data_IF_087890848667
#
_entry.id   IF_087890848667
#
_cell.length_a   1.000
_cell.length_b   1.000
_cell.length_c   1.000
_cell.angle_alpha   90.00
_cell.angle_beta   90.00
_cell.angle_gamma   90.00
#
_symmetry.space_group_name_H-M   'P 1'
#
loop_
_entity.id
_entity.type
_entity.pdbx_description
1 polymer ?
#
# COMPACT_ATOMS: atom_id res chain seq x y z
N UNK A 1 28.14 -2.73 36.68
CA UNK A 1 27.31 -1.57 37.33
C UNK A 1 27.04 -0.23 36.30
N UNK A 2 28.16 0.51 36.39
CA UNK A 2 27.98 1.72 35.16
C UNK A 2 27.81 1.43 33.96
N UNK A 3 28.62 -0.03 33.20
CA UNK A 3 28.51 -0.26 32.20
C UNK A 3 26.98 -0.70 31.95
N UNK A 4 26.18 -1.53 32.61
CA UNK A 4 24.64 -2.03 33.08
C UNK A 4 24.13 -0.34 32.57
N UNK A 5 23.81 0.34 33.63
CA UNK A 5 23.62 1.54 33.68
C UNK A 5 23.63 2.30 32.39
N UNK A 6 24.49 2.71 31.76
CA UNK A 6 24.61 3.29 30.26
C UNK A 6 23.77 2.25 29.02
N UNK A 7 23.99 1.15 29.37
CA UNK A 7 23.22 0.53 28.50
C UNK A 7 21.55 0.52 28.67
N UNK A 8 20.94 0.47 29.80
CA UNK A 8 19.90 0.57 30.07
C UNK A 8 19.43 1.75 29.23
N UNK A 9 20.42 3.37 29.64
CA UNK A 9 19.95 4.12 29.89
C UNK A 9 19.84 4.37 27.91
N UNK A 10 20.48 4.30 27.27
CA UNK A 10 20.34 3.24 25.94
C UNK A 10 19.25 3.27 25.25
N UNK A 11 19.02 2.17 25.76
CA UNK A 11 18.02 1.77 26.01
C UNK A 11 16.44 2.45 25.69
N UNK A 12 16.66 3.04 26.97
CA UNK A 12 15.37 4.04 27.81
C UNK A 12 15.46 5.01 26.21
N UNK A 13 16.38 5.63 26.24
CA UNK A 13 16.59 6.76 24.90
C UNK A 13 16.08 6.40 23.42
N UNK A 14 16.69 4.70 23.43
CA UNK A 14 15.73 4.55 21.75
C UNK A 14 14.91 4.64 21.69
N UNK A 15 13.96 3.82 23.07
CA UNK A 15 12.47 4.03 22.69
C UNK A 15 11.71 5.11 23.12
N UNK A 16 12.64 6.06 24.07
CA UNK A 16 11.58 7.51 24.02
C UNK A 16 11.61 8.24 22.60
N UNK A 17 12.93 8.05 21.63
CA UNK A 17 13.12 8.40 20.54
C UNK A 17 11.97 7.87 19.46
N UNK A 18 11.48 6.50 19.34
CA UNK A 18 10.98 5.92 18.85
C UNK A 18 9.47 5.85 19.25
N UNK A 19 9.29 6.33 20.06
CA UNK A 19 7.85 6.63 20.33
C UNK A 19 7.23 7.78 20.23
N UNK A 20 8.69 8.76 20.38
CA UNK A 20 8.28 10.51 20.01
C UNK A 20 7.98 10.45 18.23
N UNK A 21 8.60 9.60 17.49
CA UNK A 21 8.95 9.08 15.96
C UNK A 21 7.44 8.79 16.24
N UNK A 22 7.25 7.97 16.49
CA UNK A 22 5.68 7.34 16.34
C UNK A 22 4.54 7.73 16.81
N UNK A 23 4.63 9.08 17.71
CA UNK A 23 3.35 10.32 17.69
C UNK A 23 3.74 11.61 16.93
N UNK A 24 5.14 11.71 16.20
CA UNK A 24 4.99 12.73 15.60
C UNK A 24 4.23 12.34 14.15
N UNK A 25 4.46 10.61 13.66
CA UNK A 25 3.65 10.59 12.79
C UNK A 25 2.45 10.17 12.55
N UNK A 26 1.66 9.94 13.50
CA UNK A 26 0.06 10.08 14.29
C UNK A 26 -0.21 11.61 13.64
N UNK A 27 0.29 12.59 13.83
CA UNK A 27 0.08 14.31 13.69
C UNK A 27 -0.20 14.28 12.44
N UNK A 28 0.58 13.99 10.94
CA UNK A 28 0.05 13.83 9.81
C UNK A 28 -0.58 13.97 9.41
N UNK A 29 -1.17 14.84 8.61
CA UNK A 29 -2.30 14.89 7.84
C UNK A 29 -2.56 14.64 6.34
N UNK A 30 -3.44 14.02 5.28
CA UNK A 30 -3.50 14.45 4.25
C UNK A 30 -3.01 15.34 3.26
N UNK A 31 -3.09 17.04 4.29
CA UNK A 31 -2.87 18.05 3.43
C UNK A 31 -1.02 18.43 3.56
N UNK A 32 -0.76 17.27 4.74
CA UNK A 32 0.70 17.35 4.61
C UNK A 32 1.36 16.73 3.43
N UNK A 33 0.94 14.90 3.59
CA UNK A 33 1.11 14.11 2.24
C UNK A 33 0.82 14.66 0.96
N UNK A 34 -0.39 15.35 1.18
CA UNK A 34 0.07 16.43 -0.13
C UNK A 34 0.69 17.21 -0.87
N UNK A 35 1.25 18.13 0.48
CA UNK A 35 2.77 18.93 0.06
C UNK A 35 3.50 18.13 -0.17
N UNK A 36 3.81 17.14 0.44
CA UNK A 36 5.00 16.05 0.17
C UNK A 36 4.90 15.45 -0.98
N UNK A 37 3.91 15.52 -1.53
CA UNK A 37 4.24 14.92 -3.39
C UNK A 37 4.87 16.27 -4.14
N UNK A 38 5.80 15.54 -5.05
CA UNK A 38 6.98 15.80 -5.81
C UNK A 38 6.19 16.79 -7.26
N UNK A 39 5.64 15.88 -7.71
CA UNK A 39 4.98 16.62 -8.63
C UNK A 39 3.47 16.88 -8.81
N UNK A 40 3.11 17.56 -9.83
CA UNK A 40 1.40 17.70 -9.48
C UNK A 40 0.52 17.06 -9.82
N UNK A 41 1.51 15.99 -10.65
CA UNK A 41 0.81 14.47 -11.38
C UNK A 41 0.78 13.63 -10.20
N UNK A 42 1.68 13.72 -9.73
CA UNK A 42 1.55 12.41 -8.41
C UNK A 42 0.67 12.13 -7.37
N UNK A 43 0.54 10.73 -6.80
CA UNK A 43 -0.53 10.60 -6.49
C UNK A 43 -0.21 9.65 -4.73
N UNK A 44 -0.45 10.03 -3.82
CA UNK A 44 -0.65 9.24 -3.17
C UNK A 44 -1.84 8.86 -2.68
N UNK A 45 -2.41 7.27 -2.14
CA UNK A 45 -3.77 6.73 -2.29
C UNK A 45 -3.23 5.90 -0.75
N UNK A 46 -4.46 6.63 -0.15
CA UNK A 46 -4.46 5.60 1.81
C UNK A 46 -5.82 4.68 0.97
N UNK A 47 -5.95 3.15 0.84
CA UNK A 47 -7.17 2.31 1.00
C UNK A 47 -7.59 2.15 1.89
N UNK A 48 -8.92 2.06 2.41
CA UNK A 48 -9.40 2.21 3.37
C UNK A 48 -10.10 0.96 3.56
N UNK A 49 -10.51 0.40 4.87
CA UNK A 49 -11.85 -0.91 5.14
C UNK A 49 -12.75 -0.36 6.21
N UNK A 50 -13.96 -0.06 5.90
CA UNK A 50 -14.82 0.22 7.02
C UNK A 50 -16.43 -0.85 6.90
N UNK A 51 -16.61 -0.53 7.97
CA UNK A 51 -18.21 -1.43 7.92
C UNK A 51 -19.32 -0.48 7.42
N UNK A 52 -19.97 -0.48 7.09
CA UNK A 52 -21.28 -0.18 6.59
C UNK A 52 -22.60 -1.00 6.85
N UNK A 53 -23.27 -1.19 7.64
CA UNK A 53 -24.80 -1.78 7.20
C UNK A 53 -24.39 -3.17 7.58
N UNK A 54 -23.22 -3.48 8.20
CA UNK A 54 -22.72 -5.34 8.67
C UNK A 54 -22.26 -5.28 7.12
N UNK A 55 -21.77 -4.39 6.38
CA UNK A 55 -21.20 -4.89 5.15
C UNK A 55 -19.63 -4.05 4.64
N UNK A 56 -18.96 -5.14 5.17
CA UNK A 56 -17.15 -4.60 4.54
C UNK A 56 -17.48 -4.02 3.14
N UNK A 57 -17.08 -2.33 3.52
CA UNK A 57 -16.62 -1.91 2.36
C UNK A 57 -15.47 -1.71 2.28
N UNK A 58 -15.23 -1.08 0.95
CA UNK A 58 -13.70 -0.52 0.83
C UNK A 58 -13.50 0.88 0.08
N UNK A 59 -12.88 1.82 0.47
CA UNK A 59 -12.73 2.76 -0.10
C UNK A 59 -11.09 3.90 -0.55
N UNK A 60 -10.81 4.40 -1.22
CA UNK A 60 -9.55 5.22 -1.27
C UNK A 60 -9.43 7.00 -0.83
N UNK A 61 -8.63 7.18 -0.31
CA UNK A 61 -8.28 8.54 0.15
C UNK A 61 -7.33 8.94 -1.20
N UNK A 62 -7.54 9.59 -2.04
CA UNK A 62 -6.50 10.28 -2.92
C UNK A 62 -6.01 11.23 -2.67
N UNK A 63 -5.09 11.87 -2.43
CA UNK A 63 -4.41 13.09 -2.17
C UNK A 63 -2.96 13.38 -3.63
N UNK A 64 -3.31 14.65 -3.48
CA UNK A 64 -2.74 15.06 -4.66
C UNK A 64 -2.44 16.06 -4.48
N UNK A 65 -1.33 16.64 -4.95
CA UNK A 65 -0.04 17.79 -4.77
C UNK A 65 -0.95 19.30 -4.81
N UNK A 66 -1.27 20.05 -3.83
CA UNK A 66 -2.38 21.30 -4.17
C UNK A 66 -3.32 21.06 -4.07
N UNK A 67 -4.33 19.99 -3.88
CA UNK A 67 -5.69 19.65 -3.78
C UNK A 67 -6.39 18.99 -2.92
N UNK A 68 -7.32 19.24 -2.82
CA UNK A 68 -8.16 19.14 -1.38
C UNK A 68 -8.12 17.25 -1.50
N UNK A 69 -8.18 16.61 -0.38
CA UNK A 69 -8.39 15.03 -0.61
C UNK A 69 -9.72 14.48 -0.70
N UNK A 70 -9.88 13.65 -1.80
CA UNK A 70 -10.83 13.17 -2.11
C UNK A 70 -11.08 12.26 -1.96
N UNK A 71 -12.47 11.11 -0.96
CA UNK A 71 -12.88 10.04 -0.60
C UNK A 71 -13.50 9.64 -2.00
N UNK A 72 -13.12 8.34 -2.15
CA UNK A 72 -13.29 7.48 -3.67
C UNK A 72 -14.21 6.22 -3.05
N UNK A 73 -15.07 6.14 -2.96
CA UNK A 73 -15.69 4.68 -2.88
C UNK A 73 -15.44 3.59 -3.83
N UNK A 74 -15.47 2.63 -3.49
CA UNK A 74 -15.00 1.43 -4.37
C UNK A 74 -15.86 0.37 -4.15
N UNK A 75 -15.76 -0.69 -3.77
CA UNK A 75 -16.47 -1.86 -4.09
C UNK A 75 -16.73 -2.89 -2.48
N UNK A 76 -17.71 -3.65 -1.97
CA UNK A 76 -17.81 -4.45 -0.99
C UNK A 76 -16.63 -5.56 -1.10
N UNK A 77 -16.37 -6.13 0.09
CA UNK A 77 -15.42 -7.74 0.13
C UNK A 77 -16.07 -8.42 -0.78
N UNK A 78 -17.66 -8.68 -0.81
CA UNK A 78 -18.13 -9.72 -1.37
C UNK A 78 -18.46 -9.50 -2.91
N UNK A 79 -18.36 -8.30 -3.38
CA UNK A 79 -18.18 -7.91 -4.86
C UNK A 79 -16.93 -8.83 -5.23
N UNK A 80 -15.62 -8.20 -4.01
CA UNK A 80 -14.40 -8.60 -5.15
C UNK A 80 -14.15 -10.10 -4.91
N UNK A 81 -14.79 -10.87 -4.07
CA UNK A 81 -14.79 -12.18 -3.57
C UNK A 81 -15.58 -12.90 -4.96
N UNK A 82 -16.50 -12.29 -5.07
CA UNK A 82 -17.87 -12.98 -6.29
C UNK A 82 -17.15 -12.87 -7.60
N UNK A 83 -16.52 -11.54 -7.93
CA UNK A 83 -15.70 -11.35 -9.03
C UNK A 83 -14.70 -12.09 -9.34
N UNK A 84 -13.79 -12.74 -8.14
CA UNK A 84 -12.77 -13.65 -8.47
C UNK A 84 -13.08 -14.83 -8.19
N UNK A 85 -14.29 -15.11 -7.43
CA UNK A 85 -15.11 -16.71 -7.61
C UNK A 85 -15.74 -17.09 -9.07
N UNK A 86 -16.07 -15.70 -9.98
CA UNK A 86 -17.02 -15.89 -11.26
C UNK A 86 -15.84 -16.34 -12.18
N UNK A 87 -15.13 -15.33 -12.25
CA UNK A 87 -13.64 -15.47 -12.99
C UNK A 87 -12.63 -16.59 -13.03
N UNK A 88 -12.84 -17.53 -11.93
CA UNK A 88 -11.69 -18.65 -11.48
C UNK A 88 -12.84 -19.97 -10.88
N UNK A 89 -13.57 -20.42 -11.86
CA UNK A 89 -13.67 -21.98 -11.65
C UNK A 89 -13.77 -22.69 -10.50
N UNK A 90 -12.62 -22.99 -10.30
CA UNK A 90 -11.92 -23.72 -9.47
C UNK A 90 -11.28 -23.56 -7.87
N UNK A 91 -12.16 -22.01 -7.16
CA UNK A 91 -11.79 -21.73 -5.66
C UNK A 91 -13.05 -20.82 -5.30
N UNK A 92 -13.17 -21.84 -4.33
CA UNK A 92 -14.42 -21.35 -3.26
C UNK A 92 -14.07 -20.21 -2.42
N UNK A 93 -13.29 -19.67 -2.55
CA UNK A 93 -12.87 -17.97 -1.53
C UNK A 93 -11.36 -17.50 -2.65
N UNK A 94 -11.41 -16.34 -2.64
CA UNK A 94 -10.30 -15.30 -2.78
C UNK A 94 -8.88 -15.43 -2.47
N UNK A 95 -8.96 -16.04 -1.35
CA UNK A 95 -7.61 -16.65 -0.45
C UNK A 95 -7.08 -17.95 -0.60
N UNK A 96 -7.55 -18.85 -0.94
CA UNK A 96 -7.38 -19.82 -1.94
C UNK A 96 -7.17 -19.46 -3.64
N UNK A 97 -7.54 -18.75 -4.14
CA UNK A 97 -7.07 -18.31 -5.29
C UNK A 97 -5.97 -17.87 -4.97
N UNK A 98 -5.72 -17.06 -3.99
CA UNK A 98 -4.22 -15.81 -4.12
C UNK A 98 -3.33 -17.36 -3.50
N UNK A 99 -3.42 -18.17 -2.49
CA UNK A 99 -2.37 -18.83 -1.78
C UNK A 99 -2.41 -20.12 -2.27
N UNK A 100 -3.11 -21.03 -3.55
CA UNK A 100 -3.02 -21.95 -4.12
C UNK A 100 -1.42 -22.25 -5.01
N UNK A 101 -0.63 -23.48 -4.51
CA UNK A 101 0.17 -23.56 -4.98
C UNK A 101 -0.13 -24.37 -6.42
N UNK A 102 -1.28 -25.03 -6.60
CA UNK A 102 -1.88 -25.24 -7.81
C UNK A 102 -1.37 -23.97 -8.43
N UNK A 103 -0.65 -24.80 -9.58
CA UNK A 103 -0.06 -23.65 -10.57
C UNK A 103 -0.96 -23.42 -11.93
N UNK A 104 -1.99 -22.90 -11.56
CA UNK A 104 -3.23 -22.31 -12.48
C UNK A 104 -2.11 -21.48 -12.62
N UNK A 105 -1.96 -21.06 -13.60
CA UNK A 105 -1.76 -19.77 -14.70
C UNK A 105 -1.76 -18.43 -13.89
N UNK A 106 -0.63 -18.49 -12.73
CA UNK A 106 -0.89 -17.32 -11.77
C UNK A 106 -0.56 -15.88 -12.36
N UNK A 107 -0.60 -16.09 -14.29
CA UNK A 107 -0.78 -14.98 -15.14
C UNK A 107 -2.19 -14.59 -15.47
N UNK A 108 -2.96 -15.36 -15.32
CA UNK A 108 -4.31 -14.71 -15.34
C UNK A 108 -4.52 -13.78 -14.50
N UNK A 109 -4.22 -13.86 -12.99
CA UNK A 109 -4.72 -13.10 -11.66
C UNK A 109 -4.37 -11.91 -12.53
N UNK A 110 -2.81 -11.65 -12.81
CA UNK A 110 -2.34 -9.92 -12.86
C UNK A 110 -2.21 -9.85 -14.63
N UNK A 111 -3.02 -10.65 -15.29
CA UNK A 111 -3.22 -9.94 -16.79
C UNK A 111 -4.56 -9.69 -16.79
N UNK A 112 -5.15 -9.85 -15.56
CA UNK A 112 -6.94 -9.30 -15.12
C UNK A 112 -7.24 -8.23 -15.64
N UNK A 113 -7.18 -7.37 -16.85
CA UNK A 113 -7.40 -5.98 -17.22
C UNK A 113 -8.61 -5.26 -16.60
N UNK A 114 -9.27 -6.35 -16.11
CA UNK A 114 -10.52 -6.06 -15.57
C UNK A 114 -10.52 -4.80 -14.15
N UNK A 115 -10.11 -6.32 -13.52
CA UNK A 115 -9.78 -5.82 -12.14
C UNK A 115 -8.89 -5.10 -12.22
N UNK A 116 -7.87 -4.30 -12.81
CA UNK A 116 -6.87 -3.44 -13.15
C UNK A 116 -7.89 -2.67 -12.89
N UNK A 117 -8.49 -2.52 -13.98
CA UNK A 117 -9.36 -1.31 -14.04
C UNK A 117 -10.58 -0.46 -13.12
N UNK A 118 -10.81 -1.88 -12.39
CA UNK A 118 -11.81 -1.69 -11.18
C UNK A 118 -11.48 -1.08 -10.05
N UNK A 119 -9.75 -1.24 -10.06
CA UNK A 119 -9.27 -0.71 -9.05
C UNK A 119 -8.44 0.48 -9.35
N UNK A 120 -7.91 0.94 -10.63
CA UNK A 120 -6.71 1.93 -10.87
C UNK A 120 -8.11 3.39 -11.64
N UNK A 121 -8.98 2.78 -12.26
CA UNK A 121 -9.30 3.66 -13.57
C UNK A 121 -9.90 5.07 -12.76
N UNK A 122 -10.92 4.80 -11.41
CA UNK A 122 -11.47 5.75 -10.91
C UNK A 122 -10.63 6.73 -9.84
N UNK A 123 -9.37 6.00 -9.17
CA UNK A 123 -8.17 6.44 -8.82
C UNK A 123 -7.87 7.43 -9.60
N UNK A 124 -7.19 6.87 -10.48
CA UNK A 124 -6.32 7.85 -11.70
C UNK A 124 -6.89 9.00 -12.18
N UNK A 125 -8.39 8.87 -13.15
CA UNK A 125 -8.88 9.30 -13.67
C UNK A 125 -8.14 9.80 -15.19
N UNK A 126 -8.07 11.02 -15.24
CA UNK A 126 -7.16 11.91 -16.19
C UNK A 126 -5.21 11.88 -16.03
N UNK A 127 -4.72 11.00 -14.98
CA UNK A 127 -3.84 11.35 -14.62
C UNK A 127 -2.79 10.90 -15.98
N UNK A 128 -1.77 12.05 -16.35
CA UNK A 128 -0.88 11.77 -17.06
C UNK A 128 0.07 10.61 -17.17
N UNK A 129 0.00 10.56 -18.26
CA UNK A 129 1.72 9.01 -18.07
C UNK A 129 2.59 9.81 -17.57
N UNK A 130 3.69 8.85 -17.12
CA UNK A 130 5.03 9.85 -16.33
C UNK A 130 4.61 9.95 -14.64
N UNK A 131 3.50 9.28 -14.30
CA UNK A 131 2.94 9.59 -12.96
C UNK A 131 3.75 9.20 -11.74
N UNK A 132 4.11 9.47 -10.97
CA UNK A 132 4.69 8.84 -9.62
C UNK A 132 3.15 8.32 -8.33
N UNK A 133 2.65 7.06 -8.49
CA UNK A 133 1.70 6.19 -7.81
C UNK A 133 2.03 5.58 -6.36
N UNK A 134 1.96 6.62 -5.55
CA UNK A 134 2.41 5.85 -3.56
C UNK A 134 0.85 5.36 -3.43
N UNK A 135 0.84 4.61 -2.89
CA UNK A 135 -0.40 3.89 -1.91
C UNK A 135 0.34 2.94 -0.54
N UNK A 136 -0.95 2.96 -0.20
CA UNK A 136 -0.94 1.94 1.44
C UNK A 136 -2.07 1.21 0.76
N UNK A 137 -1.83 -0.63 0.92
CA UNK A 137 -3.18 -1.31 1.53
C UNK A 137 -3.59 -1.50 2.22
N UNK A 138 -4.80 -1.89 2.04
CA UNK A 138 -5.33 -1.85 3.62
C UNK A 138 -6.47 -3.51 3.84
N UNK A 139 -6.52 -4.19 4.25
CA UNK A 139 -7.78 -5.02 4.32
C UNK A 139 -6.91 -6.44 2.84
N UNK A 140 -7.48 -6.48 2.05
CA UNK A 140 -7.67 -7.63 0.91
C UNK A 140 -6.42 -6.92 0.12
N UNK A 141 -6.19 -5.93 0.02
CA UNK A 141 -5.02 -5.55 -0.51
C UNK A 141 -3.56 -5.90 -0.14
N UNK A 142 -3.35 -6.00 1.08
CA UNK A 142 -2.25 -6.81 1.68
C UNK A 142 -2.23 -7.94 0.91
N UNK A 143 -2.89 -8.55 0.48
CA UNK A 143 -3.12 -10.21 0.25
C UNK A 143 -2.48 -10.10 -1.76
N UNK A 144 -3.15 -8.84 -2.43
CA UNK A 144 -3.12 -9.04 -3.75
C UNK A 144 -2.03 -7.64 -4.02
N UNK A 145 -1.01 -8.29 -4.87
CA UNK A 145 -0.42 -7.32 -5.62
C UNK A 145 -0.74 -6.63 -6.41
N UNK A 146 -1.69 -5.49 -6.05
CA UNK A 146 -2.48 -4.98 -6.75
C UNK A 146 -1.24 -3.69 -7.63
N UNK A 147 -0.16 -3.43 -7.32
CA UNK A 147 0.70 -2.88 -8.07
C UNK A 147 1.41 -3.83 -9.42
N UNK A 148 1.06 -5.07 -9.71
CA UNK A 148 0.88 -6.04 -10.78
C UNK A 148 -0.14 -5.88 -11.62
N UNK A 149 -1.16 -5.21 -11.21
CA UNK A 149 -2.52 -5.81 -12.23
C UNK A 149 -2.77 -4.90 -13.14
N UNK A 150 -2.60 -5.01 -14.33
CA UNK A 150 -2.59 -4.65 -15.55
C UNK A 150 -3.45 -3.79 -15.71
N UNK A 151 -2.68 -2.63 -16.19
CA UNK A 151 -4.08 -0.97 -16.51
C UNK A 151 -3.10 -0.84 -17.67
N UNK A 152 -3.85 0.53 -18.54
CA UNK A 152 -3.20 0.98 -19.85
C UNK A 152 -2.53 2.39 -19.47
N UNK A 153 -1.71 2.15 -18.45
CA UNK A 153 -0.54 3.24 -17.92
C UNK A 153 0.59 2.62 -17.94
N UNK A 154 1.36 2.34 -18.47
CA UNK A 154 3.22 1.67 -18.88
C UNK A 154 3.79 2.50 -18.42
N UNK A 155 3.45 4.13 -18.48
CA UNK A 155 4.76 5.14 -17.77
C UNK A 155 4.48 5.49 -16.21
N UNK A 156 3.56 4.78 -15.66
CA UNK A 156 3.32 4.71 -14.27
C UNK A 156 3.97 4.29 -13.54
N UNK A 157 4.75 4.79 -12.60
CA UNK A 157 5.53 4.04 -11.52
C UNK A 157 4.39 4.12 -10.26
N UNK A 158 4.47 2.81 -9.65
CA UNK A 158 3.89 2.39 -8.49
C UNK A 158 4.49 1.88 -7.44
N UNK A 159 4.04 2.63 -6.16
CA UNK A 159 4.97 2.40 -5.35
C UNK A 159 4.61 1.86 -3.79
N UNK A 160 4.52 0.83 -3.70
CA UNK A 160 3.63 0.34 -1.93
C UNK A 160 4.34 0.70 -0.96
N UNK A 161 3.43 1.51 -0.02
CA UNK A 161 4.31 1.88 1.29
C UNK A 161 3.21 1.01 2.27
N UNK A 162 3.88 1.22 3.57
CA UNK A 162 3.13 0.62 4.92
C UNK A 162 2.20 2.26 5.08
N UNK A 163 2.60 3.30 5.29
CA UNK A 163 1.54 3.98 4.92
C UNK A 163 2.16 5.28 4.23
N UNK A 164 0.93 6.25 3.70
CA UNK A 164 1.22 7.25 2.95
C UNK A 164 2.26 8.20 3.71
N UNK A 165 1.82 8.61 5.17
CA UNK A 165 2.47 9.25 5.89
C UNK A 165 3.99 9.28 5.39
N UNK A 166 4.57 8.01 5.19
CA UNK A 166 6.06 7.75 4.83
C UNK A 166 6.67 9.01 4.05
N UNK A 167 6.15 9.60 3.33
CA UNK A 167 6.01 10.71 2.00
C UNK A 167 6.82 11.80 3.19
N UNK A 168 5.83 12.09 4.34
CA UNK A 168 6.10 13.13 5.08
C UNK A 168 7.43 13.20 5.86
N UNK A 169 8.28 11.54 6.14
CA UNK A 169 9.18 11.21 6.79
C UNK A 169 10.78 12.09 5.81
N UNK A 170 11.19 13.11 7.06
CA UNK A 170 12.28 13.70 6.35
C UNK A 170 13.27 12.10 6.08
N UNK A 171 13.77 12.04 4.96
CA UNK A 171 14.90 11.37 4.72
C UNK A 171 16.09 11.49 4.52
N UNK A 172 16.88 11.61 6.12
CA UNK A 172 18.02 12.29 6.38
C UNK A 172 18.68 11.67 5.60
N UNK A 173 19.94 12.20 4.97
CA UNK A 173 20.58 11.73 3.73
C UNK A 173 21.37 10.15 4.12
N UNK A 174 21.16 8.95 4.02
CA UNK A 174 20.87 7.85 5.01
C UNK A 174 22.88 7.59 4.17
N UNK A 175 23.60 8.14 4.73
CA UNK A 175 25.33 7.82 5.29
C UNK A 175 25.05 6.40 4.75
N UNK A 176 25.46 5.91 3.70
CA UNK A 176 25.70 4.59 2.60
C UNK A 176 24.41 3.73 2.96
N UNK A 177 24.14 3.38 2.10
CA UNK A 177 22.71 2.19 2.13
C UNK A 177 23.60 0.84 2.49
N UNK A 178 23.30 0.48 3.80
CA UNK A 178 23.72 -0.54 3.73
C UNK A 178 22.61 -1.35 3.72
N UNK A 179 22.79 -2.74 2.66
CA UNK A 179 22.00 -3.73 2.51
C UNK A 179 22.26 -4.80 3.53
N UNK A 180 21.25 -5.38 4.10
CA UNK A 180 21.46 -6.70 4.71
C UNK A 180 20.38 -7.73 4.05
N UNK A 181 21.08 -8.49 3.11
CA UNK A 181 20.30 -9.58 2.24
C UNK A 181 20.48 -10.68 3.44
N UNK A 182 19.05 -11.31 4.27
CA UNK A 182 19.14 -12.28 5.06
C UNK A 182 18.51 -13.11 3.53
N UNK A 183 19.00 -13.85 3.14
CA UNK A 183 18.80 -14.88 2.14
C UNK A 183 19.26 -15.94 1.90
N UNK A 184 19.11 -17.45 2.61
CA UNK A 184 19.64 -18.50 2.94
C UNK A 184 19.12 -19.70 3.25
N UNK A 185 17.85 -19.71 2.82
CA UNK A 185 17.03 -21.08 3.20
C UNK A 185 17.31 -21.82 2.15
N UNK A 186 18.05 -23.04 2.10
CA UNK A 186 18.25 -24.21 1.35
C UNK A 186 17.34 -25.42 1.94
N UNK A 187 16.69 -25.27 0.85
CA UNK A 187 15.48 -26.30 1.00
C UNK A 187 15.89 -27.47 0.84
N UNK A 188 16.39 -28.21 2.08
CA UNK A 188 16.59 -29.63 1.14
C UNK A 188 15.34 -30.44 0.80
#
# INVERSE_FOLDING_TARGET
LQKEYEQQERLLMNRVNAYKFFLDNLKVNGKDISRALTNQSDKAIEFIQYLKNDTTRYAALVMQKNKAVRFIPMFTLEEIEQYTIQNKKNFGTLKEAIYSRKIIDKNHLYSDTILGKKIWDNLLGDTPSKTNIYFSPEGIFHLLGIEYLCFDRPDCKIFRLSSTRRLCEDRGTASKPSLLLLGGLKLQ
#
